data_IF_994790727252
#
_entry.id   IF_994790727252
#
_cell.length_a   1.000
_cell.length_b   1.000
_cell.length_c   1.000
_cell.angle_alpha   90.00
_cell.angle_beta   90.00
_cell.angle_gamma   90.00
#
_symmetry.space_group_name_H-M   'P 1'
#
loop_
_entity.id
_entity.type
_entity.pdbx_description
1 polymer ?
#
# COMPACT_ATOMS: atom_id res chain seq x y z
N UNK A 1 26.56 2.29 -2.82
CA UNK A 1 25.28 1.57 -3.70
C UNK A 1 24.02 1.60 -3.42
N UNK A 2 23.20 2.90 -3.77
CA UNK A 2 21.57 3.16 -3.45
C UNK A 2 21.14 1.70 -4.21
N UNK A 3 20.30 0.88 -3.14
CA UNK A 3 19.43 0.20 -3.93
C UNK A 3 18.56 0.70 -4.43
N UNK A 4 18.26 0.72 -5.52
CA UNK A 4 17.38 1.50 -6.57
C UNK A 4 16.13 1.13 -6.17
N UNK A 5 15.53 1.63 -4.97
CA UNK A 5 13.97 0.83 -4.59
C UNK A 5 13.14 0.66 -5.65
N UNK A 6 12.83 -0.86 -6.02
CA UNK A 6 11.88 -0.60 -7.31
C UNK A 6 10.57 0.11 -7.19
N UNK A 7 10.09 0.53 -7.95
CA UNK A 7 8.71 1.09 -8.58
C UNK A 7 8.04 0.27 -9.22
N UNK A 8 7.16 0.15 -8.61
CA UNK A 8 6.07 -0.97 -9.55
C UNK A 8 4.72 0.14 -10.10
N UNK A 9 4.05 -0.41 -11.47
CA UNK A 9 2.69 -0.18 -11.72
C UNK A 9 1.49 -0.44 -10.36
N UNK A 10 1.14 0.67 -10.26
CA UNK A 10 -0.38 0.11 -9.28
C UNK A 10 -1.50 -0.17 -9.98
N UNK A 11 -2.07 -1.09 -9.95
CA UNK A 11 -3.61 -1.56 -10.36
C UNK A 11 -4.41 -1.16 -8.94
N UNK A 12 -5.14 -0.03 -8.80
CA UNK A 12 -5.71 0.48 -7.66
C UNK A 12 -6.93 -0.13 -7.80
N UNK A 13 -7.39 -0.86 -7.45
CA UNK A 13 -8.72 -1.74 -7.15
C UNK A 13 -10.01 -0.48 -6.28
N UNK A 14 -9.51 -0.34 -4.98
CA UNK A 14 -10.23 0.55 -4.12
C UNK A 14 -9.71 1.63 -3.62
N UNK A 15 -10.12 2.69 -3.35
CA UNK A 15 -9.61 4.33 -2.81
C UNK A 15 -10.61 4.57 -1.67
N UNK A 16 -10.29 5.10 -0.85
CA UNK A 16 -10.57 5.75 0.28
C UNK A 16 -9.75 7.10 0.83
N UNK A 17 -10.58 8.16 1.85
CA UNK A 17 -9.77 8.80 2.19
C UNK A 17 -10.18 8.68 3.64
N UNK A 18 -9.06 8.75 4.83
CA UNK A 18 -9.71 8.62 6.16
C UNK A 18 -8.97 10.10 6.98
N UNK A 19 -9.65 10.71 7.53
CA UNK A 19 -8.88 11.62 8.03
C UNK A 19 -8.09 12.80 7.24
N UNK A 20 -8.53 12.81 5.91
CA UNK A 20 -7.37 13.50 5.03
C UNK A 20 -6.15 12.73 4.63
N UNK A 21 -5.98 11.34 4.89
CA UNK A 21 -5.31 10.27 4.29
C UNK A 21 -5.84 9.47 3.51
N UNK A 22 -5.02 9.54 1.88
CA UNK A 22 -5.65 8.83 1.02
C UNK A 22 -5.24 7.20 1.25
N UNK A 23 -6.28 6.16 1.31
CA UNK A 23 -5.77 4.89 1.59
C UNK A 23 -5.89 4.33 0.38
N UNK A 24 -5.32 3.19 -0.15
CA UNK A 24 -5.38 2.63 -1.55
C UNK A 24 -5.13 1.13 -1.39
N UNK A 25 -6.16 0.57 -1.81
CA UNK A 25 -6.00 -1.03 -2.37
C UNK A 25 -6.06 -1.50 -3.42
N UNK A 26 -5.10 -2.30 -3.55
CA UNK A 26 -4.70 -3.03 -5.29
C UNK A 26 -3.95 -4.16 -5.29
N UNK A 27 -3.38 -3.83 -6.33
CA UNK A 27 -2.52 -5.43 -6.96
C UNK A 27 -1.26 -4.32 -7.90
N UNK A 28 -0.14 -5.21 -8.12
CA UNK A 28 0.84 -4.72 -8.82
C UNK A 28 1.67 -6.19 -9.18
N UNK A 29 2.83 -5.62 -9.87
CA UNK A 29 4.13 -7.23 -10.37
C UNK A 29 4.91 -6.32 -8.97
N UNK A 30 5.42 -7.22 -7.79
CA UNK A 30 6.39 -6.63 -7.12
C UNK A 30 7.86 -7.69 -7.24
N UNK A 31 9.04 -7.48 -8.04
CA UNK A 31 9.55 -8.39 -8.59
C UNK A 31 10.49 -8.35 -7.27
N UNK A 32 10.46 -7.99 -5.74
CA UNK A 32 11.42 -7.90 -4.91
C UNK A 32 10.73 -9.12 -3.61
N UNK A 33 9.24 -8.76 -4.01
CA UNK A 33 8.18 -9.82 -2.98
C UNK A 33 7.67 -10.70 -3.26
N UNK A 34 7.95 -11.54 -4.72
CA UNK A 34 7.53 -12.31 -5.64
C UNK A 34 7.16 -13.78 -4.99
N UNK A 35 5.85 -14.40 -4.57
CA UNK A 35 4.82 -13.15 -5.12
C UNK A 35 3.92 -12.80 -4.58
N UNK A 36 4.35 -11.60 -3.79
CA UNK A 36 2.95 -10.14 -3.34
C UNK A 36 2.62 -9.61 -4.38
N UNK A 37 1.58 -10.03 -4.73
CA UNK A 37 0.76 -9.20 -5.85
C UNK A 37 -0.29 -8.06 -5.27
N UNK A 38 -0.63 -8.28 -4.17
CA UNK A 38 -1.76 -7.42 -3.38
C UNK A 38 -0.64 -6.14 -2.66
N UNK A 39 -1.31 -5.04 -2.71
CA UNK A 39 -0.96 -4.06 -2.23
C UNK A 39 -1.94 -3.17 -1.24
N UNK A 40 -1.63 -2.89 0.02
CA UNK A 40 -2.48 -1.47 0.91
C UNK A 40 -1.67 -0.48 1.33
N UNK A 41 -1.89 1.19 0.39
CA UNK A 41 -1.17 1.63 0.57
C UNK A 41 -1.60 3.18 1.21
N UNK A 42 -1.43 3.90 1.76
CA UNK A 42 -1.89 4.97 2.80
C UNK A 42 -0.74 6.66 2.81
N UNK A 43 -1.27 7.04 2.81
CA UNK A 43 -0.20 8.21 2.94
C UNK A 43 -0.59 9.50 1.06
N UNK A 44 -0.30 11.09 1.12
CA UNK A 44 0.04 11.36 0.53
C UNK A 44 1.06 11.38 -0.47
N UNK A 45 1.50 11.04 -1.55
CA UNK A 45 2.39 10.44 -2.26
C UNK A 45 3.04 9.49 -2.38
N UNK A 46 1.94 8.14 -1.71
CA UNK A 46 2.35 7.12 -1.73
C UNK A 46 2.37 6.26 -3.16
N UNK A 47 1.64 6.71 -3.97
CA UNK A 47 1.41 6.25 -5.64
C UNK A 47 1.78 7.50 -6.53
N UNK A 48 3.39 7.77 -6.23
CA UNK A 48 3.67 8.76 -7.23
C UNK A 48 3.53 8.42 -8.43
N UNK A 49 2.50 9.52 -9.36
CA UNK A 49 2.23 9.71 -10.52
C UNK A 49 2.28 7.56 -11.30
N UNK A 50 1.32 7.18 -10.11
CA UNK A 50 0.44 5.84 -10.23
C UNK A 50 1.58 4.87 -9.93
N UNK A 51 2.55 5.17 -9.48
CA UNK A 51 3.99 3.88 -9.00
C UNK A 51 3.74 3.84 -7.54
N UNK A 52 3.83 2.18 -7.32
CA UNK A 52 3.76 2.12 -5.82
C UNK A 52 5.65 1.48 -5.16
N UNK A 53 6.12 2.10 -4.06
CA UNK A 53 7.41 1.30 -3.94
C UNK A 53 7.31 -0.28 -3.36
N UNK A 54 7.74 -0.81 -4.49
CA UNK A 54 7.96 -2.77 -4.29
C UNK A 54 8.77 -3.43 -2.79
N UNK A 55 8.39 -1.93 -1.86
CA UNK A 55 8.83 -2.62 -0.22
C UNK A 55 8.10 -2.53 0.39
N UNK A 56 7.85 -3.19 2.03
CA UNK A 56 7.29 -3.01 3.08
C UNK A 56 7.61 -1.66 3.50
N UNK A 57 6.75 -0.43 3.80
CA UNK A 57 7.28 0.91 4.69
C UNK A 57 5.85 1.51 5.41
N UNK A 58 6.21 0.92 6.68
CA UNK A 58 4.85 1.10 7.79
C UNK A 58 5.68 2.76 8.66
N UNK A 59 4.70 4.18 8.34
CA UNK A 59 5.26 5.49 8.86
C UNK A 59 2.98 5.80 9.36
N UNK A 60 3.16 6.21 10.07
CA UNK A 60 1.90 6.94 10.49
C UNK A 60 1.49 8.12 9.32
N UNK A 61 2.36 8.94 8.60
CA UNK A 61 1.60 9.49 7.86
C UNK A 61 1.43 9.22 6.60
N UNK A 62 2.43 8.18 6.03
CA UNK A 62 2.53 6.76 4.44
C UNK A 62 3.20 5.66 4.80
N UNK A 63 2.70 5.21 3.94
CA UNK A 63 3.10 3.47 4.02
C UNK A 63 2.65 2.59 3.21
N UNK A 64 3.36 1.60 2.44
CA UNK A 64 2.87 0.53 1.55
C UNK A 64 3.30 -1.14 2.19
N UNK A 65 2.16 -1.89 2.34
CA UNK A 65 1.83 -2.70 2.27
C UNK A 65 1.91 -4.09 1.43
N UNK A 66 2.79 -4.97 1.09
CA UNK A 66 2.66 -6.22 0.06
C UNK A 66 2.05 -7.25 0.61
N UNK A 67 1.08 -7.89 0.13
CA UNK A 67 0.74 -9.20 0.56
C UNK A 67 0.48 -10.46 -0.85
N UNK A 68 1.06 -11.60 -0.49
CA UNK A 68 1.05 -12.71 -1.25
C UNK A 68 -1.26 -12.70 -1.59
N UNK A 69 -1.60 -12.58 -0.42
CA UNK A 69 -2.79 -13.44 -0.21
C UNK A 69 -3.97 -12.45 -0.19
N UNK A 70 -5.11 -12.06 -0.80
CA UNK A 70 -5.67 -11.17 -1.52
C UNK A 70 -6.21 -11.09 0.21
N UNK A 71 -7.02 -12.08 0.86
CA UNK A 71 -7.90 -11.83 2.28
C UNK A 71 -6.95 -11.14 3.17
N UNK A 72 -5.81 -11.75 3.41
CA UNK A 72 -5.24 -11.09 4.38
C UNK A 72 -4.43 -9.20 3.74
N UNK A 73 -4.54 -9.13 2.76
CA UNK A 73 -4.48 -7.54 2.20
C UNK A 73 -5.66 -6.96 2.43
N UNK A 74 -7.26 -7.62 2.35
CA UNK A 74 -8.25 -6.55 2.33
C UNK A 74 -8.24 -6.50 4.21
N UNK A 75 -8.00 -7.62 5.00
CA UNK A 75 -7.85 -7.06 6.08
C UNK A 75 -6.95 -6.07 6.56
N UNK A 76 -5.64 -6.04 6.24
CA UNK A 76 -4.85 -5.53 6.34
C UNK A 76 -5.68 -3.89 6.20
N UNK A 77 -6.59 -3.96 5.21
CA UNK A 77 -6.52 -2.36 4.44
C UNK A 77 -8.02 -1.73 5.44
N UNK A 78 -8.77 -2.75 5.54
CA UNK A 78 -9.81 -2.25 6.49
C UNK A 78 -8.67 -2.06 7.98
N UNK A 79 -7.92 -2.45 8.54
CA UNK A 79 -7.61 -2.59 9.32
C UNK A 79 -6.61 -1.09 9.52
N UNK A 80 -6.07 -0.70 8.52
CA UNK A 80 -5.42 0.70 8.40
C UNK A 80 -6.68 1.76 8.25
N UNK A 81 -7.45 1.89 7.79
CA UNK A 81 -8.57 2.48 7.76
C UNK A 81 -9.48 3.06 9.34
N UNK A 82 -9.63 1.53 10.26
CA UNK A 82 -9.31 1.78 11.42
C UNK A 82 -8.59 2.50 12.13
N UNK A 83 -6.96 2.09 11.85
CA UNK A 83 -5.98 2.75 12.42
C UNK A 83 -6.29 4.20 11.96
N UNK A 84 -6.47 4.87 10.82
CA UNK A 84 -6.29 6.13 10.83
C UNK A 84 -7.12 6.86 10.92
N UNK A 85 -8.97 6.13 11.25
CA UNK A 85 -9.77 6.66 11.72
C UNK A 85 -9.81 6.82 13.73
N UNK A 86 -8.76 6.66 14.28
CA UNK A 86 -8.70 6.55 15.35
C UNK A 86 -9.46 5.70 16.38
N UNK A 87 -9.80 4.54 15.52
CA UNK A 87 -10.76 3.22 15.98
C UNK A 87 -10.21 1.86 16.33
N UNK A 88 -9.04 1.98 16.54
CA UNK A 88 -8.01 0.63 16.40
C UNK A 88 -7.55 0.79 17.82
#
# INVERSE_FOLDING_TARGET
MENSCGTTKANVFETTEVNGIPVYYGAGVNPVNSPAQFFVAWGKGVLASGLIHTFNSQSEEQGALWFIDEDEAEAQYNRIQKLLAGLA
#
